data_IF_043037844103
#
_entry.id   IF_043037844103
#
_cell.length_a   1.000
_cell.length_b   1.000
_cell.length_c   1.000
_cell.angle_alpha   90.00
_cell.angle_beta   90.00
_cell.angle_gamma   90.00
#
_symmetry.space_group_name_H-M   'P 1'
#
loop_
_entity.id
_entity.type
_entity.pdbx_description
1 polymer ?
#
# COMPACT_ATOMS: atom_id res chain seq x y z
N UNK A 1 -27.94 9.05 -31.31
CA UNK A 1 -28.43 10.03 -30.36
C UNK A 1 -27.16 9.64 -29.47
N UNK A 2 -26.26 10.17 -29.63
CA UNK A 2 -24.57 10.03 -29.21
C UNK A 2 -24.84 11.25 -27.78
N UNK A 3 -24.66 9.79 -26.89
CA UNK A 3 -24.16 10.48 -25.04
C UNK A 3 -22.75 10.34 -24.94
N UNK A 4 -22.38 11.94 -25.18
CA UNK A 4 -21.11 11.99 -25.04
C UNK A 4 -21.31 12.39 -23.48
N UNK A 5 -20.28 11.32 -22.55
CA UNK A 5 -20.20 11.54 -21.46
C UNK A 5 -19.73 12.57 -20.85
N UNK A 6 -19.60 13.72 -21.10
CA UNK A 6 -19.23 14.66 -20.31
C UNK A 6 -19.42 15.34 -18.73
N UNK A 7 -20.64 14.39 -18.35
CA UNK A 7 -21.23 14.71 -17.14
C UNK A 7 -21.00 13.19 -16.28
N UNK A 8 -19.96 12.84 -16.05
CA UNK A 8 -19.24 11.72 -15.22
C UNK A 8 -18.72 12.25 -14.24
N UNK A 9 -19.37 12.02 -13.04
CA UNK A 9 -19.42 12.86 -11.45
C UNK A 9 -17.45 12.70 -10.91
N UNK A 10 -16.91 11.98 -11.71
CA UNK A 10 -15.44 11.54 -11.56
C UNK A 10 -14.56 13.02 -11.26
N UNK A 11 -15.09 13.70 -10.67
CA UNK A 11 -14.63 15.14 -10.88
C UNK A 11 -14.04 15.39 -9.52
N UNK A 12 -15.53 15.50 -8.63
CA UNK A 12 -15.13 15.67 -6.65
C UNK A 12 -14.91 15.00 -5.99
N UNK A 13 -13.26 14.57 -5.64
CA UNK A 13 -12.39 14.23 -5.12
C UNK A 13 -12.85 14.83 -3.53
N UNK A 14 -13.28 14.75 -2.72
CA UNK A 14 -13.13 15.07 -1.36
C UNK A 14 -11.57 15.33 -0.76
N UNK A 15 -11.01 16.25 -0.88
CA UNK A 15 -9.40 16.81 -0.93
C UNK A 15 -9.21 16.30 0.50
N UNK A 16 -8.42 15.34 0.96
CA UNK A 16 -7.71 15.09 1.86
C UNK A 16 -6.86 16.25 2.29
N UNK A 17 -7.50 16.29 3.72
CA UNK A 17 -6.90 17.69 4.62
C UNK A 17 -5.36 17.67 4.25
N UNK A 18 -4.60 18.93 4.27
CA UNK A 18 -3.46 19.23 4.25
C UNK A 18 -2.59 18.51 5.84
N UNK A 19 -1.60 18.38 5.75
CA UNK A 19 -0.84 18.28 7.05
C UNK A 19 -0.77 19.46 8.45
N UNK A 20 -0.95 19.41 9.03
CA UNK A 20 -1.47 20.99 9.54
C UNK A 20 -0.55 20.76 10.61
N UNK A 21 0.05 21.94 11.28
CA UNK A 21 0.71 21.97 12.69
C UNK A 21 0.53 22.96 13.09
N UNK A 22 0.02 23.48 14.78
CA UNK A 22 -0.18 24.07 15.75
C UNK A 22 0.75 25.46 15.84
N UNK A 23 1.23 26.10 14.70
CA UNK A 23 2.49 26.66 15.14
C UNK A 23 2.16 27.83 16.01
N UNK A 24 3.45 28.10 16.91
CA UNK A 24 3.34 29.01 17.72
C UNK A 24 4.77 29.75 17.97
N UNK A 25 5.14 30.29 18.70
CA UNK A 25 6.36 31.45 19.21
C UNK A 25 7.38 30.48 19.40
N UNK A 26 7.00 28.65 20.06
CA UNK A 26 7.80 28.38 20.68
C UNK A 26 7.84 27.15 19.90
N UNK A 27 7.33 26.96 18.87
CA UNK A 27 7.03 26.00 17.36
C UNK A 27 7.26 26.02 16.45
N UNK A 28 7.70 26.57 15.63
CA UNK A 28 8.09 27.01 14.12
C UNK A 28 7.99 25.81 13.64
N UNK A 29 8.14 25.65 11.73
CA UNK A 29 8.14 25.26 10.86
C UNK A 29 9.34 23.86 11.07
N UNK A 30 10.64 24.98 10.87
CA UNK A 30 11.92 24.78 11.07
C UNK A 30 12.16 23.47 12.32
N UNK A 31 11.40 23.88 13.65
CA UNK A 31 11.48 23.20 14.55
C UNK A 31 10.93 21.65 14.91
N UNK A 32 9.78 21.74 14.39
CA UNK A 32 8.69 20.76 14.09
C UNK A 32 9.48 19.64 12.61
N UNK A 33 10.25 20.38 11.83
CA UNK A 33 10.94 19.32 10.86
C UNK A 33 12.38 18.85 11.24
N UNK A 34 12.96 20.09 12.18
CA UNK A 34 13.91 19.49 12.82
C UNK A 34 14.08 17.94 14.30
N UNK A 35 12.05 18.14 14.80
CA UNK A 35 11.96 17.20 15.69
C UNK A 35 11.48 15.77 15.18
N UNK A 36 10.72 15.81 13.61
CA UNK A 36 10.22 14.65 13.15
C UNK A 36 11.41 14.02 12.33
N UNK A 37 12.33 14.60 12.29
CA UNK A 37 13.52 13.92 11.88
C UNK A 37 14.49 12.63 12.84
N UNK A 38 14.28 13.02 13.93
CA UNK A 38 14.89 12.47 15.26
C UNK A 38 14.15 11.78 16.00
N UNK A 39 14.73 10.16 16.35
CA UNK A 39 14.57 9.40 16.74
C UNK A 39 14.48 9.61 18.54
N UNK A 40 15.11 10.83 19.16
CA UNK A 40 14.69 11.55 20.37
C UNK A 40 13.06 11.66 20.56
N UNK A 41 12.62 12.05 19.61
CA UNK A 41 11.09 12.24 19.62
C UNK A 41 10.06 11.15 19.16
N UNK A 42 10.35 10.76 18.81
CA UNK A 42 9.29 9.35 18.64
C UNK A 42 8.09 9.35 19.48
N UNK A 43 7.95 9.92 20.58
CA UNK A 43 7.22 9.60 21.54
C UNK A 43 6.55 10.97 21.89
N UNK A 44 7.37 11.89 20.94
CA UNK A 44 6.26 13.29 21.40
C UNK A 44 5.07 13.60 20.87
N UNK A 45 4.51 14.24 21.94
CA UNK A 45 2.93 14.36 21.66
C UNK A 45 2.45 15.54 20.68
N UNK A 46 3.60 16.61 20.64
CA UNK A 46 3.30 17.64 19.70
C UNK A 46 3.01 16.81 18.40
N UNK A 47 4.13 15.86 17.83
CA UNK A 47 4.64 15.79 16.62
C UNK A 47 3.34 14.41 16.44
N UNK A 48 2.82 13.63 17.10
CA UNK A 48 1.65 12.81 17.50
C UNK A 48 0.33 13.70 16.95
N UNK A 49 0.19 14.75 17.64
CA UNK A 49 -0.92 15.68 17.12
C UNK A 49 -1.05 16.84 15.10
N UNK A 50 0.05 16.50 15.26
CA UNK A 50 0.48 17.41 13.90
C UNK A 50 0.54 15.70 13.12
N UNK A 51 0.75 15.11 13.07
CA UNK A 51 0.87 13.83 12.56
C UNK A 51 -0.42 13.09 12.24
N UNK A 52 -1.53 13.42 13.22
CA UNK A 52 -2.98 13.15 13.66
C UNK A 52 -3.84 13.85 12.43
N UNK A 53 -3.48 15.11 12.16
CA UNK A 53 -4.22 15.65 11.00
C UNK A 53 -4.27 15.16 9.52
N UNK A 54 -3.10 14.72 9.62
CA UNK A 54 -3.10 13.25 8.10
C UNK A 54 -3.77 12.48 8.76
N UNK A 55 -5.14 12.01 8.23
CA UNK A 55 -5.92 11.11 8.74
C UNK A 55 -6.25 10.33 7.21
N UNK A 56 -5.90 8.77 7.77
CA UNK A 56 -6.60 8.34 6.03
C UNK A 56 -7.98 7.99 6.67
N UNK A 57 -8.71 8.16 5.58
CA UNK A 57 -9.85 7.99 5.36
C UNK A 57 -10.37 6.80 4.32
N UNK A 58 -12.07 6.64 3.73
CA UNK A 58 -12.16 5.68 3.17
C UNK A 58 -12.79 6.70 1.98
N UNK A 59 -11.60 6.27 0.89
CA UNK A 59 -11.32 6.81 -0.30
C UNK A 59 -10.14 7.40 -0.69
N UNK A 60 -9.42 7.93 0.52
CA UNK A 60 -8.31 8.48 0.59
C UNK A 60 -7.25 8.01 -0.51
N UNK A 61 -6.60 8.90 -1.13
CA UNK A 61 -6.21 7.81 -2.35
C UNK A 61 -4.22 7.77 -1.68
N UNK A 62 -4.20 6.82 -1.60
CA UNK A 62 -2.79 6.54 -1.42
C UNK A 62 -1.72 5.65 -2.60
N UNK A 63 -0.37 6.12 -2.35
CA UNK A 63 0.11 5.78 -3.21
C UNK A 63 1.46 4.77 -2.38
N UNK A 64 2.14 4.29 -2.97
CA UNK A 64 3.38 3.24 -2.91
C UNK A 64 4.45 3.49 -4.05
N UNK A 65 5.62 4.04 -3.36
CA UNK A 65 6.54 4.08 -4.58
C UNK A 65 7.19 3.12 -5.36
N UNK A 66 7.23 2.43 -5.94
CA UNK A 66 8.00 1.90 -7.00
C UNK A 66 8.43 1.47 -7.51
N UNK A 67 10.04 0.57 -7.72
CA UNK A 67 10.76 0.07 -8.55
C UNK A 67 10.02 -0.81 -10.09
N UNK A 68 10.67 -0.67 -10.86
CA UNK A 68 10.47 -1.32 -12.75
C UNK A 68 9.73 -2.39 -11.79
N UNK A 69 10.92 -3.36 -11.33
CA UNK A 69 10.39 -5.08 -10.93
C UNK A 69 9.25 -5.23 -10.06
N UNK A 70 8.81 -4.30 -9.22
CA UNK A 70 7.25 -4.10 -8.50
C UNK A 70 6.33 -3.96 -8.83
N UNK A 71 6.51 -3.20 -9.79
CA UNK A 71 5.88 -2.90 -10.89
C UNK A 71 5.35 -4.15 -12.11
N UNK A 72 6.22 -4.84 -12.51
CA UNK A 72 5.94 -6.09 -12.93
C UNK A 72 5.53 -6.81 -12.00
N UNK A 73 5.64 -6.82 -10.37
CA UNK A 73 5.10 -8.27 -9.55
C UNK A 73 3.68 -7.46 -9.44
N UNK A 74 2.93 -6.09 -9.25
CA UNK A 74 1.61 -5.80 -9.30
C UNK A 74 0.90 -6.01 -10.68
N UNK A 75 1.84 -5.95 -11.95
CA UNK A 75 0.80 -6.35 -13.12
C UNK A 75 0.63 -8.03 -12.76
N UNK A 76 1.64 -8.61 -12.04
CA UNK A 76 1.54 -9.96 -12.27
C UNK A 76 0.52 -10.82 -11.02
N UNK A 77 -0.19 -9.50 -10.05
CA UNK A 77 -1.00 -9.52 -9.09
C UNK A 77 -0.89 -9.83 -7.89
N UNK A 78 0.58 -9.12 -7.81
CA UNK A 78 0.70 -8.98 -6.10
C UNK A 78 -0.31 -7.53 -6.09
N UNK A 79 -0.81 -7.68 -4.31
CA UNK A 79 -1.40 -6.61 -3.79
C UNK A 79 -0.56 -5.41 -3.35
N UNK A 80 -1.46 -4.76 -2.99
CA UNK A 80 -0.58 -3.33 -2.03
C UNK A 80 -0.04 -3.95 -0.47
N UNK A 81 0.99 -3.05 -0.30
CA UNK A 81 1.72 -4.01 1.04
C UNK A 81 2.61 -2.73 1.29
N UNK A 82 2.88 -3.13 2.91
CA UNK A 82 4.20 -1.63 3.12
C UNK A 82 3.77 -0.69 3.47
N UNK A 83 5.09 0.28 3.62
CA UNK A 83 5.04 1.71 3.45
C UNK A 83 4.44 1.78 2.01
N UNK A 84 3.65 2.90 2.38
CA UNK A 84 2.56 4.05 1.58
C UNK A 84 2.47 5.37 2.12
N UNK A 85 1.86 6.24 1.50
CA UNK A 85 1.48 7.48 1.83
C UNK A 85 0.36 7.74 0.75
N UNK A 86 -0.38 9.17 1.86
CA UNK A 86 -1.54 9.95 1.17
C UNK A 86 -0.61 10.55 -0.68
N UNK A 87 -1.67 10.28 -1.65
CA UNK A 87 -1.07 11.03 -2.49
C UNK A 87 -0.70 12.68 -2.53
N UNK A 88 -1.63 13.22 -1.87
CA UNK A 88 -2.16 14.35 -1.34
C UNK A 88 -0.66 14.69 -0.78
N UNK A 89 -0.13 14.06 -0.12
CA UNK A 89 0.99 14.89 0.74
C UNK A 89 2.61 14.56 0.01
N UNK A 90 2.00 13.92 -1.04
CA UNK A 90 3.64 13.75 -2.49
C UNK A 90 3.26 14.57 -3.46
N UNK A 91 2.41 15.47 -3.87
CA UNK A 91 2.13 16.30 -4.95
C UNK A 91 3.42 17.38 -4.89
N UNK A 92 4.27 17.98 -4.08
CA UNK A 92 4.91 18.72 -4.29
C UNK A 92 6.29 17.87 -4.80
N UNK A 93 6.49 16.22 -4.68
CA UNK A 93 7.62 15.81 -5.26
C UNK A 93 7.35 15.11 -6.46
N UNK A 94 7.46 16.39 -7.79
CA UNK A 94 7.07 16.15 -9.01
C UNK A 94 8.45 15.60 -9.89
N UNK A 95 9.34 15.71 -9.15
CA UNK A 95 10.77 15.07 -9.99
C UNK A 95 10.91 13.43 -8.97
N UNK A 96 11.04 12.69 -10.48
CA UNK A 96 11.16 11.41 -10.44
C UNK A 96 12.51 11.30 -9.23
N UNK A 97 13.80 11.61 -9.11
CA UNK A 97 14.43 11.73 -8.29
C UNK A 97 14.36 11.72 -6.94
N UNK A 98 13.50 12.97 -6.28
CA UNK A 98 12.94 13.67 -5.37
C UNK A 98 11.94 12.23 -5.05
N UNK A 99 10.96 11.97 -5.50
CA UNK A 99 9.75 10.84 -5.36
C UNK A 99 10.88 9.70 -4.85
N UNK A 100 11.48 9.11 -5.58
CA UNK A 100 12.63 7.90 -5.34
C UNK A 100 13.17 7.75 -4.67
N UNK A 101 13.65 8.59 -3.34
CA UNK A 101 13.81 8.68 -1.92
C UNK A 101 12.94 7.92 -1.51
N UNK A 102 12.02 7.38 -1.30
CA UNK A 102 10.30 7.16 -1.00
C UNK A 102 10.21 5.64 -1.20
N UNK A 103 10.99 4.96 -2.35
CA UNK A 103 11.26 3.44 -2.26
C UNK A 103 11.10 3.21 -1.09
N UNK A 104 11.17 1.51 -1.19
CA UNK A 104 11.50 1.01 0.00
C UNK A 104 12.21 -0.50 -0.48
N UNK A 105 12.57 -0.58 -1.82
CA UNK A 105 13.18 -1.90 -2.10
C UNK A 105 14.74 -1.92 -1.92
N UNK A 106 15.14 -0.72 -1.80
CA UNK A 106 16.38 -0.34 -1.60
C UNK A 106 17.41 -0.05 -2.87
N UNK A 107 16.30 -0.25 -4.33
CA UNK A 107 17.13 -0.18 -5.82
C UNK A 107 17.21 1.17 -5.57
N UNK A 108 18.46 1.66 -6.11
CA UNK A 108 19.26 2.74 -6.69
C UNK A 108 19.01 2.91 -8.80
N UNK A 109 19.09 4.48 -8.44
CA UNK A 109 18.95 4.50 -9.81
C UNK A 109 17.81 4.40 -11.31
N UNK A 110 16.56 5.17 -11.58
CA UNK A 110 16.32 5.17 -12.31
C UNK A 110 15.93 6.51 -12.71
N UNK A 111 15.95 6.97 -13.93
CA UNK A 111 15.60 8.02 -15.23
C UNK A 111 13.81 8.34 -14.58
N UNK A 112 13.17 7.26 -14.56
CA UNK A 112 11.50 6.85 -14.29
C UNK A 112 11.38 6.56 -13.13
N UNK A 113 10.75 7.29 -12.23
CA UNK A 113 10.14 7.11 -11.07
C UNK A 113 8.95 6.37 -10.58
N UNK A 114 8.28 5.06 -10.31
CA UNK A 114 7.15 4.40 -10.71
C UNK A 114 6.79 4.45 -9.32
N UNK A 115 4.88 4.54 -9.26
CA UNK A 115 4.08 3.81 -8.63
C UNK A 115 3.00 3.31 -8.69
N UNK A 116 2.05 2.60 -7.51
CA UNK A 116 0.97 2.18 -7.38
C UNK A 116 0.02 3.36 -6.69
N UNK A 117 -0.98 4.08 -7.55
CA UNK A 117 -1.60 4.70 -6.75
C UNK A 117 -3.33 3.82 -6.51
N UNK A 118 -3.99 4.00 -5.10
CA UNK A 118 -4.85 3.19 -5.07
C UNK A 118 -5.98 4.11 -4.23
N UNK A 119 -7.28 4.12 -3.85
CA UNK A 119 -8.01 4.09 -2.95
C UNK A 119 -7.87 3.53 -1.56
N UNK A 120 -7.86 4.12 -0.42
CA UNK A 120 -8.01 3.30 0.65
C UNK A 120 -9.72 2.93 0.77
N UNK A 121 -9.76 1.38 0.76
CA UNK A 121 -11.10 0.99 1.78
C UNK A 121 -11.71 1.08 2.76
N UNK A 122 -10.58 1.23 3.86
CA UNK A 122 -11.03 1.14 4.81
C UNK A 122 -9.44 1.91 5.91
N UNK A 123 -9.88 2.82 6.62
CA UNK A 123 -8.83 3.47 7.75
C UNK A 123 -7.86 2.60 9.10
N UNK A 124 -9.03 1.34 9.16
CA UNK A 124 -8.31 0.47 9.27
C UNK A 124 -7.09 -0.31 9.09
N UNK A 125 -6.89 -0.34 7.99
CA UNK A 125 -5.97 -1.33 7.16
C UNK A 125 -4.46 -0.53 6.89
N UNK A 126 -4.73 0.45 7.51
CA UNK A 126 -2.99 1.54 7.76
C UNK A 126 -3.09 1.87 9.36
N UNK A 127 -1.70 1.74 9.64
CA UNK A 127 -0.66 1.70 10.20
C UNK A 127 0.09 3.22 10.44
N UNK A 128 0.43 4.10 11.93
CA UNK A 128 1.69 5.06 11.62
C UNK A 128 2.60 3.44 12.14
N UNK A 129 4.16 3.50 11.32
CA UNK A 129 5.09 3.09 11.70
C UNK A 129 5.76 3.45 12.65
N UNK A 130 5.08 3.37 13.35
CA UNK A 130 5.47 3.95 15.55
C UNK A 130 5.08 3.17 16.25
N UNK A 131 5.41 2.88 17.34
CA UNK A 131 4.53 2.60 18.94
C UNK A 131 2.98 3.11 18.68
N UNK A 132 2.57 2.67 19.26
CA UNK A 132 2.01 1.55 19.44
C UNK A 132 2.13 0.37 18.85
N UNK A 133 1.77 0.61 17.16
CA UNK A 133 1.52 -0.20 16.40
C UNK A 133 2.79 -1.10 15.92
N UNK A 134 3.62 -0.32 15.65
CA UNK A 134 5.07 -1.00 15.17
C UNK A 134 6.46 -0.84 16.17
N UNK A 135 6.55 -1.27 17.45
CA UNK A 135 7.28 -0.95 18.52
C UNK A 135 8.86 -1.28 18.27
N UNK A 136 8.76 -2.71 17.52
CA UNK A 136 10.37 -2.93 17.37
C UNK A 136 10.71 -2.32 16.21
N UNK A 137 10.11 -2.07 15.54
CA UNK A 137 10.50 -1.58 13.84
C UNK A 137 11.32 -0.67 13.73
N UNK A 138 11.58 0.42 14.59
CA UNK A 138 12.53 1.46 14.75
C UNK A 138 14.09 1.03 14.69
N UNK A 139 13.90 -0.15 16.32
CA UNK A 139 14.49 -0.50 17.05
C UNK A 139 16.02 -1.84 15.74
N UNK A 140 15.45 -2.80 14.89
CA UNK A 140 15.86 -3.52 14.10
C UNK A 140 17.65 -2.56 13.86
N UNK A 141 18.14 -3.46 13.41
CA UNK A 141 19.71 -3.28 13.02
C UNK A 141 20.03 -2.44 11.78
N UNK A 142 20.99 -1.78 11.63
CA UNK A 142 20.84 -1.22 9.79
C UNK A 142 21.14 -2.33 8.96
N UNK A 143 21.89 -3.57 9.39
CA UNK A 143 22.15 -4.93 8.32
C UNK A 143 20.96 -5.63 8.40
N UNK A 144 19.96 -5.22 8.87
CA UNK A 144 18.94 -6.29 9.24
C UNK A 144 17.79 -5.66 8.33
N UNK A 145 17.87 -4.46 7.19
CA UNK A 145 16.90 -3.83 6.86
C UNK A 145 17.61 -3.50 5.56
N UNK A 146 16.64 -3.14 4.47
CA UNK A 146 16.48 -2.42 3.08
C UNK A 146 16.05 -1.46 3.29
N UNK A 147 16.36 -0.03 2.85
CA UNK A 147 15.40 0.92 2.42
C UNK A 147 16.24 1.75 3.36
N UNK A 148 15.56 2.78 3.26
CA UNK A 148 15.48 4.06 4.50
C UNK A 148 15.11 3.70 5.96
N UNK A 149 16.06 4.55 6.96
CA UNK A 149 15.70 4.24 8.21
C UNK A 149 14.35 4.49 8.49
N UNK A 150 13.83 3.89 9.48
CA UNK A 150 12.08 3.85 10.35
C UNK A 150 12.49 4.84 11.55
N UNK A 151 12.10 6.36 11.66
CA UNK A 151 12.64 6.60 13.05
C UNK A 151 11.55 6.74 14.32
N UNK A 152 10.03 6.03 13.85
CA UNK A 152 9.21 5.90 14.92
C UNK A 152 8.74 7.28 15.05
N UNK A 153 8.88 8.42 14.26
CA UNK A 153 8.04 9.68 14.83
C UNK A 153 7.15 9.98 13.71
N UNK A 154 6.78 8.73 12.95
CA UNK A 154 5.55 8.57 11.81
C UNK A 154 5.67 9.87 10.51
N UNK A 155 6.83 10.15 10.61
CA UNK A 155 7.44 11.14 9.26
C UNK A 155 8.64 10.17 8.55
N UNK A 156 8.76 10.12 7.29
CA UNK A 156 9.67 9.82 6.41
C UNK A 156 10.82 10.72 6.70
N UNK A 157 11.87 10.05 6.46
CA UNK A 157 13.42 10.59 6.54
C UNK A 157 13.32 12.09 5.41
N UNK A 158 13.62 13.14 5.73
CA UNK A 158 13.72 14.40 4.73
C UNK A 158 13.97 15.06 5.33
N UNK A 159 15.18 16.16 4.68
CA UNK A 159 15.69 16.99 5.12
C UNK A 159 14.67 18.53 4.16
N UNK A 160 13.94 18.57 3.65
CA UNK A 160 13.51 19.46 3.28
C UNK A 160 11.77 19.53 3.67
N UNK A 161 11.17 18.23 3.53
CA UNK A 161 9.38 18.09 3.65
C UNK A 161 9.33 16.97 4.60
N UNK A 162 8.15 17.57 5.25
CA UNK A 162 7.60 16.84 6.33
C UNK A 162 6.67 15.84 5.90
N UNK A 163 6.90 14.46 5.55
CA UNK A 163 6.08 13.75 4.98
C UNK A 163 5.66 12.77 5.35
N UNK A 164 4.01 12.46 5.72
CA UNK A 164 3.55 11.46 6.67
C UNK A 164 3.64 10.07 6.06
N UNK A 165 4.05 9.14 6.81
CA UNK A 165 4.47 7.64 6.33
C UNK A 165 3.33 7.12 6.99
N UNK A 166 2.52 6.32 6.33
CA UNK A 166 2.11 4.92 6.57
C UNK A 166 2.33 3.23 6.49
N UNK A 167 1.87 2.46 6.71
CA UNK A 167 2.05 0.87 6.62
C UNK A 167 1.23 0.42 6.89
N UNK A 168 0.98 -0.52 5.64
CA UNK A 168 -0.71 -1.59 5.66
C UNK A 168 -0.65 -2.52 7.18
N UNK A 169 -1.64 -2.28 7.93
CA UNK A 169 -1.67 -2.75 9.11
C UNK A 169 -1.35 -3.96 9.14
N UNK A 170 -0.13 -4.52 9.99
CA UNK A 170 0.43 -5.88 10.31
C UNK A 170 1.20 -5.96 8.98
N UNK A 171 1.41 -5.06 8.27
CA UNK A 171 2.46 -5.18 6.47
C UNK A 171 1.28 -6.31 5.85
N UNK A 172 0.25 -5.95 6.34
CA UNK A 172 -0.77 -7.28 5.11
C UNK A 172 -1.03 -6.90 3.86
N UNK A 173 -0.53 -7.73 3.23
CA UNK A 173 -1.43 -7.19 2.39
C UNK A 173 -2.84 -7.10 1.68
N UNK A 174 -3.07 -6.03 1.07
CA UNK A 174 -4.91 -5.49 0.92
C UNK A 174 -5.72 -5.36 -0.31
N UNK A 175 -6.43 -5.91 -0.78
CA UNK A 175 -7.23 -6.28 -1.90
C UNK A 175 -7.30 -5.21 -2.94
N UNK A 176 -6.74 -5.20 -4.15
CA UNK A 176 -7.00 -4.15 -4.85
C UNK A 176 -7.63 -3.82 -5.53
N UNK A 177 -8.62 -2.16 -4.95
CA UNK A 177 -9.65 -1.51 -5.41
C UNK A 177 -9.51 -1.31 -6.68
N UNK A 178 -11.23 -0.95 -7.43
CA UNK A 178 -11.28 -0.62 -8.82
C UNK A 178 -10.46 0.40 -9.05
N UNK A 179 -10.45 0.54 -10.70
CA UNK A 179 -9.64 1.74 -10.74
C UNK A 179 -8.13 2.12 -9.53
N UNK A 180 -7.33 1.12 -9.45
CA UNK A 180 -5.63 1.61 -9.01
C UNK A 180 -5.28 1.87 -10.23
N UNK A 181 -3.83 2.79 -10.10
CA UNK A 181 -3.44 2.93 -11.14
C UNK A 181 -1.68 2.35 -11.27
N UNK A 182 -1.52 2.08 -12.24
CA UNK A 182 0.20 2.16 -11.98
C UNK A 182 0.48 3.49 -12.82
N UNK A 183 1.64 4.32 -12.35
CA UNK A 183 2.06 5.52 -13.04
C UNK A 183 3.31 5.23 -12.84
N UNK A 184 4.27 6.08 -13.71
CA UNK A 184 5.36 6.77 -14.37
C UNK A 184 5.55 8.49 -14.09
N UNK A 185 6.45 8.63 -13.61
CA UNK A 185 7.13 9.91 -13.04
C UNK A 185 8.28 9.88 -14.07
N UNK A 186 7.84 10.75 -14.80
CA UNK A 186 9.06 11.20 -16.09
C UNK A 186 9.85 12.54 -15.63
N UNK A 187 11.39 12.50 -16.48
CA UNK A 187 11.91 13.95 -16.20
C UNK A 187 10.43 15.44 -16.65
N UNK A 188 10.83 16.41 -16.59
CA UNK A 188 10.18 17.19 -16.53
C UNK A 188 8.64 17.25 -15.48
N UNK A 189 8.65 16.44 -14.48
CA UNK A 189 7.48 16.62 -13.61
C UNK A 189 6.11 15.93 -14.18
N UNK A 190 5.82 15.48 -15.14
CA UNK A 190 4.92 14.82 -15.82
C UNK A 190 4.29 13.27 -14.88
N UNK A 191 3.53 12.97 -14.40
CA UNK A 191 2.26 11.99 -14.14
C UNK A 191 1.94 11.79 -15.33
N UNK A 192 2.19 10.13 -15.32
CA UNK A 192 2.22 9.18 -16.74
C UNK A 192 1.00 8.35 -16.18
N UNK A 193 0.15 7.94 -16.33
CA UNK A 193 -1.01 6.49 -16.01
C UNK A 193 -0.89 5.68 -16.91
N UNK A 194 0.37 4.58 -16.55
CA UNK A 194 0.95 3.60 -17.56
C UNK A 194 -0.80 2.10 -17.48
N UNK A 195 -0.85 2.00 -16.49
CA UNK A 195 -2.53 1.11 -16.18
C UNK A 195 -3.67 1.39 -15.23
N UNK A 196 -5.01 0.44 -15.56
CA UNK A 196 -5.54 1.07 -14.63
C UNK A 196 -6.45 -0.62 -14.18
N UNK A 197 -6.61 -0.42 -12.85
CA UNK A 197 -6.89 -2.11 -12.80
C UNK A 197 -8.36 -2.31 -12.68
N UNK A 198 -8.84 -3.45 -13.63
CA UNK A 198 -10.17 -3.75 -13.72
C UNK A 198 -10.18 -4.99 -12.71
N UNK A 199 -11.85 -5.16 -11.77
CA UNK A 199 -11.37 -5.69 -10.86
C UNK A 199 -12.36 -6.67 -11.39
N UNK A 200 -13.64 -6.66 -12.05
CA UNK A 200 -14.57 -7.62 -12.77
C UNK A 200 -13.66 -8.48 -14.26
N UNK A 201 -12.77 -8.06 -14.43
CA UNK A 201 -11.51 -8.99 -15.54
C UNK A 201 -10.51 -9.81 -14.87
N UNK A 202 -10.04 -9.05 -13.37
CA UNK A 202 -9.20 -9.45 -13.32
C UNK A 202 -7.43 -9.21 -13.50
N UNK A 203 -7.98 -7.71 -14.08
CA UNK A 203 -6.12 -7.92 -14.85
C UNK A 203 -5.89 -5.67 -14.86
N UNK A 204 -5.32 -5.41 -15.37
CA UNK A 204 -4.90 -4.20 -16.08
C UNK A 204 -5.04 -4.16 -16.92
N UNK A 205 -5.63 -2.56 -17.40
CA UNK A 205 -6.08 -1.87 -18.81
C UNK A 205 -4.77 -1.16 -19.33
N UNK A 206 -4.56 -1.15 -20.12
CA UNK A 206 -2.89 -0.08 -20.60
C UNK A 206 -4.07 0.99 -20.68
N UNK A 207 -3.45 2.25 -20.60
CA UNK A 207 -3.47 3.57 -20.69
C UNK A 207 -2.64 4.24 -21.41
N UNK A 208 -1.41 4.28 -21.10
CA UNK A 208 -0.41 5.03 -21.64
C UNK A 208 -0.44 4.74 -23.27
N UNK A 209 -0.19 5.56 -23.63
CA UNK A 209 -0.42 6.18 -25.30
C UNK A 209 1.26 5.55 -25.94
N UNK A 210 0.97 6.30 -27.45
CA UNK A 210 2.19 5.12 -28.14
C UNK A 210 3.55 6.15 -27.90
N UNK A 211 3.61 7.40 -27.60
CA UNK A 211 4.67 8.27 -26.52
C UNK A 211 5.29 7.45 -25.74
N UNK A 212 4.60 6.78 -24.68
CA UNK A 212 5.24 6.39 -23.86
C UNK A 212 5.55 4.60 -23.76
N UNK A 213 5.74 4.25 -24.82
CA UNK A 213 5.98 3.19 -25.35
C UNK A 213 7.57 2.90 -24.70
N UNK A 214 8.20 3.63 -24.57
CA UNK A 214 9.69 3.27 -23.94
C UNK A 214 9.64 3.10 -22.26
N UNK A 215 8.34 3.75 -21.93
CA UNK A 215 8.56 3.20 -20.36
C UNK A 215 8.12 2.11 -19.98
N UNK A 216 7.16 1.72 -20.77
CA UNK A 216 6.61 -0.18 -20.68
C UNK A 216 7.63 -0.73 -20.65
N UNK A 217 8.79 -0.39 -22.03
CA UNK A 217 10.13 -1.45 -22.23
C UNK A 217 10.85 -1.68 -20.71
N UNK A 218 10.82 -0.34 -19.75
CA UNK A 218 12.11 -0.70 -18.67
C UNK A 218 11.22 -1.33 -17.68
N UNK A 219 9.74 -1.90 -17.85
CA UNK A 219 9.15 -2.82 -16.98
C UNK A 219 9.66 -4.30 -17.47
N UNK A 220 10.46 -5.28 -16.39
CA UNK A 220 10.17 -6.55 -16.74
C UNK A 220 9.44 -7.50 -17.24
N UNK A 221 9.23 -7.56 -18.40
CA UNK A 221 8.42 -8.78 -18.66
C UNK A 221 6.83 -8.44 -19.41
N UNK A 222 6.60 -6.52 -19.34
CA UNK A 222 5.45 -5.91 -19.68
C UNK A 222 6.03 -5.86 -21.54
N UNK A 223 4.41 -5.67 -22.18
CA UNK A 223 4.70 -5.84 -23.52
C UNK A 223 3.95 -4.49 -24.07
N UNK A 224 4.54 -3.79 -24.62
CA UNK A 224 4.34 -1.96 -25.03
C UNK A 224 2.87 -2.10 -25.74
N UNK A 225 2.76 -3.75 -26.57
CA UNK A 225 1.55 -3.51 -27.17
C UNK A 225 0.59 -4.33 -26.82
N UNK A 226 0.52 -4.91 -25.81
CA UNK A 226 -0.55 -5.53 -24.63
C UNK A 226 -1.41 -4.46 -24.04
N UNK A 227 -2.24 -4.65 -24.34
CA UNK A 227 -3.78 -3.72 -24.10
C UNK A 227 -4.05 -4.22 -22.67
N UNK A 228 -3.97 -5.25 -22.84
CA UNK A 228 -4.63 -6.28 -21.46
C UNK A 228 -3.51 -7.30 -20.72
N UNK A 229 -3.41 -6.84 -19.27
CA UNK A 229 -2.47 -7.78 -18.82
C UNK A 229 -3.30 -8.54 -17.13
N UNK A 230 -3.51 -9.79 -17.74
CA UNK A 230 -4.71 -10.48 -16.89
C UNK A 230 -3.41 -10.35 -15.21
N UNK A 231 -4.00 -10.40 -13.89
CA UNK A 231 -3.31 -10.89 -13.02
C UNK A 231 -3.45 -12.36 -13.01
N UNK A 232 -2.25 -13.12 -12.54
CA UNK A 232 -1.86 -14.44 -12.72
C UNK A 232 -1.65 -15.07 -11.14
N UNK A 233 -0.91 -14.08 -10.64
CA UNK A 233 -0.73 -15.01 -8.68
C UNK A 233 -2.18 -14.98 -8.21
N UNK A 234 -2.05 -15.96 -6.89
CA UNK A 234 -3.27 -15.95 -6.41
C UNK A 234 -3.39 -15.02 -5.37
N UNK A 235 -4.17 -13.97 -5.33
CA UNK A 235 -4.45 -13.00 -4.09
C UNK A 235 -3.88 -13.70 -2.55
N UNK A 236 -3.42 -13.33 -1.57
CA UNK A 236 -3.46 -13.52 -0.45
C UNK A 236 -4.19 -12.82 0.25
N UNK A 237 -4.88 -12.07 0.29
CA UNK A 237 -5.92 -11.27 0.68
C UNK A 237 -6.98 -11.14 -0.55
N UNK A 238 -8.56 -11.12 0.04
CA UNK A 238 -9.73 -10.71 -0.55
C UNK A 238 -10.69 -9.78 0.18
N UNK A 239 -11.76 -9.37 -0.50
CA UNK A 239 -12.83 -8.81 0.00
C UNK A 239 -14.18 -9.68 -0.44
N UNK A 240 -14.49 -9.76 0.92
CA UNK A 240 -16.08 -10.90 0.96
C UNK A 240 -17.07 -9.68 1.59
N UNK A 241 -18.20 -10.11 1.06
CA UNK A 241 -19.68 -9.26 1.30
C UNK A 241 -20.90 -10.31 1.48
N UNK A 242 -21.39 -9.44 2.28
CA UNK A 242 -23.03 -10.27 1.78
C UNK A 242 -24.04 -9.84 1.08
N UNK A 243 -25.05 -10.30 0.61
CA UNK A 243 -26.30 -9.97 0.13
C UNK A 243 -27.52 -11.35 0.70
N UNK A 244 -28.51 -11.18 1.08
CA UNK A 244 -29.73 -11.70 1.68
C UNK A 244 -29.16 -12.95 2.28
N UNK A 245 -27.88 -12.76 3.30
CA UNK A 245 -27.25 -14.19 4.22
C UNK A 245 -26.67 -14.89 3.31
N UNK A 246 -26.45 -14.29 1.79
CA UNK A 246 -25.46 -15.20 1.01
C UNK A 246 -23.94 -14.28 0.83
N UNK A 247 -23.01 -15.47 0.82
CA UNK A 247 -21.53 -14.72 0.81
C UNK A 247 -21.22 -14.52 -0.87
N UNK A 248 -20.51 -13.52 -0.86
CA UNK A 248 -19.83 -13.31 -2.04
C UNK A 248 -18.25 -12.75 -1.70
N UNK A 249 -17.68 -12.82 -3.05
CA UNK A 249 -16.31 -11.86 -2.95
C UNK A 249 -16.86 -10.42 -3.65
N UNK A 250 -16.56 -9.49 -3.26
CA UNK A 250 -16.53 -7.87 -3.13
C UNK A 250 -15.39 -7.58 -3.75
N UNK A 251 -15.71 -6.14 -4.69
CA UNK A 251 -15.48 -5.13 -5.12
C UNK A 251 -15.39 -3.77 -4.14
N UNK A 252 -13.90 -3.22 -3.80
CA UNK A 252 -14.63 -1.87 -3.18
C UNK A 252 -14.18 -1.06 -4.58
N UNK A 253 -15.21 -0.27 -4.96
CA UNK A 253 -14.61 1.35 -5.64
C UNK A 253 -15.28 2.37 -4.31
N UNK A 254 -13.85 2.69 -3.52
CA UNK A 254 -14.41 3.63 -2.53
C UNK A 254 -14.07 4.64 -3.13
N UNK A 255 -15.09 6.24 -2.36
CA UNK A 255 -15.35 6.08 -1.45
C UNK A 255 -16.65 5.84 -0.98
N UNK A 256 -17.84 5.05 -2.21
CA UNK A 256 -19.29 5.00 -2.01
C UNK A 256 -19.58 3.61 -2.54
N UNK A 257 -18.73 2.67 -2.85
CA UNK A 257 -19.46 1.37 -4.03
C UNK A 257 -18.95 0.20 -3.06
N UNK A 258 -19.62 -0.90 -2.83
CA UNK A 258 -19.03 -2.33 -2.48
C UNK A 258 -19.89 -3.03 -3.55
N UNK A 259 -19.69 -3.93 -4.19
CA UNK A 259 -20.08 -4.58 -4.86
C UNK A 259 -19.62 -6.38 -5.01
N UNK A 260 -20.75 -6.80 -5.43
CA UNK A 260 -20.17 -8.11 -5.76
C UNK A 260 -19.37 -8.12 -6.73
N UNK A 261 -18.57 -9.22 -6.59
CA UNK A 261 -17.44 -9.37 -7.94
C UNK A 261 -17.93 -10.41 -8.58
N UNK A 262 -19.08 -10.38 -9.47
CA UNK A 262 -19.56 -11.88 -10.21
C UNK A 262 -20.33 -10.63 -11.38
N UNK A 263 -20.59 -11.12 -12.77
CA UNK A 263 -21.77 -10.95 -13.63
C UNK A 263 -22.78 -11.62 -13.47
N UNK A 264 -23.35 -12.03 -12.28
CA UNK A 264 -24.49 -12.03 -11.62
C UNK A 264 -25.40 -10.87 -11.53
N UNK A 265 -26.96 -11.26 -11.42
CA UNK A 265 -27.56 -10.46 -10.87
C UNK A 265 -27.52 -10.00 -9.67
N UNK A 266 -26.75 -10.78 -8.82
CA UNK A 266 -26.07 -9.57 -7.28
C UNK A 266 -25.28 -8.53 -7.52
N UNK A 267 -24.45 -8.76 -8.30
CA UNK A 267 -23.91 -7.70 -8.96
C UNK A 267 -24.41 -6.08 -8.91
N UNK A 268 -25.69 -5.85 -9.29
CA UNK A 268 -26.57 -4.80 -9.38
C UNK A 268 -27.13 -4.14 -7.85
N UNK A 269 -26.37 -5.13 -6.70
CA UNK A 269 -26.80 -4.11 -5.78
C UNK A 269 -26.00 -4.13 -5.07
N UNK A 270 -25.76 -3.29 -3.79
CA UNK A 270 -24.92 -3.05 -2.76
C UNK A 270 -24.66 -4.52 -1.54
N UNK A 271 -22.99 -4.57 -1.22
CA UNK A 271 -23.28 -5.31 -0.14
C UNK A 271 -23.72 -5.16 1.28
N UNK A 272 -24.44 -5.78 1.90
CA UNK A 272 -24.60 -5.76 3.10
C UNK A 272 -23.68 -5.23 4.15
N UNK A 273 -22.85 -6.25 4.23
CA UNK A 273 -21.66 -6.19 5.16
C UNK A 273 -20.43 -6.55 4.17
N UNK A 274 -18.94 -6.52 4.27
CA UNK A 274 -17.69 -6.35 4.09
C UNK A 274 -17.02 -6.49 4.67
N UNK A 275 -15.96 -7.22 4.55
CA UNK A 275 -15.00 -7.95 5.18
C UNK A 275 -13.59 -8.45 3.98
N UNK A 276 -12.60 -8.10 5.11
CA UNK A 276 -11.31 -8.62 4.53
C UNK A 276 -10.58 -9.86 4.94
N UNK A 277 -10.50 -11.07 4.06
CA UNK A 277 -10.04 -12.35 4.38
C UNK A 277 -8.47 -12.39 3.84
N UNK A 278 -7.29 -12.46 4.66
CA UNK A 278 -6.26 -13.57 4.75
C UNK A 278 -6.00 -14.50 5.36
N UNK A 279 -4.73 -15.36 4.95
CA UNK A 279 -4.70 -16.42 6.09
C UNK A 279 -3.70 -15.94 7.04
N UNK A 280 -3.73 -16.36 8.42
CA UNK A 280 -2.89 -16.41 9.29
C UNK A 280 -2.52 -17.67 9.97
N UNK A 281 -1.06 -17.40 10.40
CA UNK A 281 -0.65 -18.75 11.10
C UNK A 281 0.23 -18.18 12.04
N UNK A 282 0.64 -18.88 13.28
CA UNK A 282 1.74 -18.77 14.27
C UNK A 282 2.72 -19.78 13.57
N UNK A 283 4.28 -18.69 13.67
CA UNK A 283 4.90 -19.63 13.38
C UNK A 283 6.41 -19.72 14.46
N UNK A 284 6.72 -20.73 15.47
CA UNK A 284 7.65 -20.47 16.21
C UNK A 284 7.28 -19.25 17.13
N UNK A 285 5.92 -19.27 17.81
CA UNK A 285 5.70 -18.26 18.53
C UNK A 285 5.57 -16.66 17.41
N UNK A 286 5.65 -16.94 16.67
CA UNK A 286 5.84 -15.61 15.99
C UNK A 286 4.51 -15.30 14.92
N UNK A 287 3.48 -14.51 14.78
CA UNK A 287 1.99 -13.75 14.26
C UNK A 287 2.87 -13.38 12.72
N UNK A 288 2.33 -14.67 11.83
CA UNK A 288 2.82 -13.83 10.64
C UNK A 288 1.39 -14.30 9.45
N UNK A 289 1.33 -13.53 8.39
CA UNK A 289 0.64 -13.98 7.16
C UNK A 289 1.10 -14.76 6.10
N UNK A 290 0.01 -15.93 5.89
CA UNK A 290 0.73 -17.01 5.17
C UNK A 290 0.48 -16.63 3.51
N UNK A 291 1.34 -15.63 2.84
CA UNK A 291 1.29 -15.55 1.26
C UNK A 291 0.74 -16.21 0.19
N UNK A 292 1.58 -17.51 0.38
CA UNK A 292 1.06 -18.37 -0.46
C UNK A 292 1.82 -19.73 0.10
N UNK A 293 1.07 -20.72 0.12
CA UNK A 293 1.64 -21.83 0.26
C UNK A 293 1.29 -23.53 -0.65
N UNK A 294 1.72 -24.30 -0.67
CA UNK A 294 1.75 -25.98 -0.93
C UNK A 294 1.61 -26.64 -0.25
N UNK A 295 1.28 -27.79 -0.35
CA UNK A 295 0.68 -28.95 0.62
C UNK A 295 2.59 -29.05 1.74
N UNK A 296 3.64 -28.47 1.44
CA UNK A 296 4.74 -28.55 2.18
C UNK A 296 5.50 -27.10 2.65
N UNK A 297 5.27 -26.69 1.97
CA UNK A 297 5.77 -24.65 2.66
C UNK A 297 4.59 -23.55 2.53
N UNK A 298 5.23 -23.17 2.98
CA UNK A 298 4.46 -21.33 2.99
C UNK A 298 5.29 -20.57 3.08
N UNK A 299 5.18 -19.55 2.28
CA UNK A 299 5.52 -17.88 2.40
C UNK A 299 5.15 -17.26 3.73
N UNK A 300 5.71 -16.84 4.49
CA UNK A 300 5.17 -15.82 5.63
C UNK A 300 5.58 -14.93 5.18
N UNK A 301 4.81 -13.84 5.59
CA UNK A 301 5.23 -12.35 6.67
C UNK A 301 4.89 -11.79 7.71
N UNK A 302 5.85 -11.42 8.65
CA UNK A 302 5.55 -11.07 9.98
C UNK A 302 4.81 -9.98 9.79
N UNK A 303 4.06 -10.05 11.11
CA UNK A 303 2.75 -8.97 11.21
C UNK A 303 3.52 -7.92 12.34
N UNK A 304 4.34 -8.03 12.94
CA UNK A 304 5.36 -7.07 13.78
C UNK A 304 6.73 -7.64 13.44
N UNK A 305 7.39 -6.88 12.78
CA UNK A 305 8.49 -7.24 12.76
C UNK A 305 9.10 -6.63 13.92
N UNK A 306 10.16 -7.53 14.87
CA UNK A 306 11.07 -7.02 15.89
C UNK A 306 12.44 -7.85 15.74
N UNK A 307 13.70 -7.69 16.18
CA UNK A 307 14.55 -7.78 16.40
C UNK A 307 14.43 -9.45 16.71
N UNK A 308 13.78 -9.83 17.73
CA UNK A 308 13.37 -11.07 18.41
C UNK A 308 13.03 -12.05 17.90
N UNK A 309 11.85 -11.59 17.11
CA UNK A 309 10.61 -11.94 15.76
C UNK A 309 11.38 -12.59 14.63
N UNK A 310 12.40 -11.82 14.40
CA UNK A 310 13.35 -11.71 12.77
C UNK A 310 14.37 -13.21 13.63
N UNK A 311 15.19 -13.15 14.62
CA UNK A 311 16.27 -13.79 15.01
C UNK A 311 15.23 -15.16 15.05
N UNK A 312 14.19 -15.80 15.88
CA UNK A 312 13.65 -16.62 16.15
C UNK A 312 13.29 -17.65 14.47
N UNK A 313 12.80 -16.44 13.71
CA UNK A 313 12.03 -17.10 12.28
C UNK A 313 12.98 -16.94 11.00
N UNK A 314 14.41 -16.76 10.92
CA UNK A 314 15.55 -16.16 9.68
C UNK A 314 14.53 -15.36 9.19
N UNK A 315 13.22 -14.73 9.48
CA UNK A 315 12.76 -13.96 8.53
C UNK A 315 14.18 -12.76 7.89
N UNK A 316 14.23 -12.62 6.05
CA UNK A 316 14.52 -11.74 5.37
C UNK A 316 13.73 -10.61 5.21
N UNK A 317 14.79 -9.06 5.50
CA UNK A 317 13.74 -8.50 4.97
C UNK A 317 13.69 -8.04 3.53
N UNK A 318 12.53 -8.03 2.63
CA UNK A 318 12.44 -7.84 1.19
C UNK A 318 11.84 -6.52 0.94
N UNK A 319 11.22 -5.84 1.13
CA UNK A 319 11.99 -3.94 1.57
C UNK A 319 11.72 -3.56 2.68
N UNK A 320 11.66 -1.85 3.09
CA UNK A 320 11.35 -1.68 4.46
C UNK A 320 10.20 -1.75 5.24
N UNK A 321 10.66 -2.49 6.41
CA UNK A 321 9.85 -3.31 7.29
C UNK A 321 8.96 -4.41 6.76
N UNK A 322 8.83 -4.72 5.83
CA UNK A 322 8.43 -6.09 5.07
C UNK A 322 9.53 -7.86 5.31
N UNK A 323 9.30 -8.29 6.58
CA UNK A 323 9.67 -9.22 6.74
C UNK A 323 9.20 -10.96 6.69
N UNK A 324 10.29 -11.49 5.50
CA UNK A 324 9.29 -13.11 4.74
C UNK A 324 10.49 -13.79 5.28
N UNK A 325 9.81 -15.30 5.21
CA UNK A 325 10.15 -16.17 5.67
C UNK A 325 9.59 -17.25 4.78
N UNK A 326 10.21 -18.76 4.78
CA UNK A 326 9.83 -19.65 4.50
C UNK A 326 9.68 -20.88 5.37
N UNK A 327 8.47 -21.53 5.48
CA UNK A 327 8.28 -22.18 6.82
C UNK A 327 7.44 -23.79 6.25
N UNK A 328 8.01 -24.67 6.89
CA UNK A 328 7.28 -26.30 6.51
C UNK A 328 5.89 -26.06 6.85
N UNK A 329 4.92 -26.56 6.33
CA UNK A 329 3.36 -26.25 6.94
C UNK A 329 3.05 -26.93 7.74
N UNK A 330 4.00 -28.09 8.17
CA UNK A 330 3.47 -28.75 9.30
C UNK A 330 4.13 -28.23 10.94
N UNK A 331 5.01 -27.10 10.60
CA UNK A 331 5.25 -26.38 11.72
C UNK A 331 4.32 -25.10 11.93
N UNK A 332 3.34 -24.77 11.57
CA UNK A 332 2.35 -24.08 11.55
C UNK A 332 1.26 -23.79 12.79
N UNK A 333 1.16 -23.13 13.39
CA UNK A 333 0.32 -23.36 14.64
C UNK A 333 -0.56 -21.91 14.40
N UNK A 334 -1.92 -22.60 15.06
CA UNK A 334 -3.12 -21.21 15.01
C UNK A 334 -3.25 -20.57 13.21
N UNK A 335 -3.23 -21.70 12.61
CA UNK A 335 -3.64 -21.47 11.24
C UNK A 335 -4.51 -21.71 11.10
N UNK A 336 -5.12 -20.32 10.70
CA UNK A 336 -6.91 -19.92 10.18
C UNK A 336 -7.27 -18.97 9.54
N UNK A 337 -7.82 -18.82 8.87
CA UNK A 337 -8.60 -17.58 8.30
C UNK A 337 -9.23 -16.11 8.99
N UNK A 338 -8.23 -15.41 8.96
CA UNK A 338 -8.58 -13.91 9.90
C UNK A 338 -9.62 -13.23 8.91
N UNK A 339 -10.72 -12.78 9.80
CA UNK A 339 -11.76 -11.73 9.31
C UNK A 339 -11.93 -10.95 10.08
N UNK A 340 -11.11 -9.74 9.09
CA UNK A 340 -11.09 -7.92 9.44
C UNK A 340 -12.63 -7.58 9.05
N UNK A 341 -13.45 -7.39 9.39
CA UNK A 341 -14.76 -6.56 9.46
C UNK A 341 -14.45 -4.91 9.03
N UNK A 342 -15.56 -4.53 7.83
CA UNK A 342 -15.58 -3.06 7.70
C UNK A 342 -17.03 -2.79 8.26
N UNK A 343 -16.89 -1.55 8.79
CA UNK A 343 -17.93 -0.26 9.22
C UNK A 343 -18.45 0.33 7.88
N UNK A 344 -19.42 -0.24 7.19
CA UNK A 344 -20.32 -0.15 5.76
C UNK A 344 -20.53 1.41 5.73
#
# INVERSE_FOLDING_TARGET
MTVTGEDSELGTDPLDPPLMAPLRRDLTWPQVQLRSQSVSYRDDPELRRIRATAAIRRGTRMTKVLSAAQVAGHLGGWLPYGFCYRSCDLEHLRDPAELALLRTDGSVDSEVTFALRWRATDPIDYEVPASPAQPGLAALPAHSRVGAMVLGTGFSPSTDDLIPEYVTAGFADLPIPANAQLLAYVPGGDEVVLYTYQPEQHGWLRLAGPRWRGLLGEIPGASPDREYVPCTASASARLVGRIDDKEYEAVADPPGEFRVRALTRAARYPVQTLSRRAEQALWRGVPAWVLQRDETWARLRLLRPEGEAVNLTGARCYERGVYEAWAPVDELADHHIADIAYQL
#
